data_IF_588593884138
#
_entry.id   IF_588593884138
#
_cell.length_a   1.000
_cell.length_b   1.000
_cell.length_c   1.000
_cell.angle_alpha   90.00
_cell.angle_beta   90.00
_cell.angle_gamma   90.00
#
_symmetry.space_group_name_H-M   'P 1'
#
loop_
_entity.id
_entity.type
_entity.pdbx_description
1 polymer ?
#
# COMPACT_ATOMS: atom_id res chain seq x y z
N UNK A 1 -9.85 -2.22 -9.31
CA UNK A 1 -10.65 -1.23 -8.91
C UNK A 1 -9.56 0.02 -9.16
N UNK A 2 -9.59 0.94 -9.46
CA UNK A 2 -8.49 2.17 -9.73
C UNK A 2 -8.65 3.26 -8.71
N UNK A 3 -7.99 3.15 -7.55
CA UNK A 3 -7.83 5.23 -6.97
C UNK A 3 -6.48 5.57 -6.98
N UNK A 4 -6.60 6.66 -6.54
CA UNK A 4 -5.50 7.67 -6.85
C UNK A 4 -5.57 8.97 -6.43
N UNK A 5 -4.10 8.77 -5.58
CA UNK A 5 -3.76 10.37 -4.64
C UNK A 5 -2.16 10.78 -5.24
N UNK A 6 -2.37 11.39 -5.15
CA UNK A 6 -0.93 12.46 -5.85
C UNK A 6 -0.18 13.51 -4.23
N UNK A 7 1.00 13.10 -4.23
CA UNK A 7 1.76 13.72 -2.89
C UNK A 7 3.08 14.76 -3.81
N UNK A 8 2.91 15.39 -3.18
CA UNK A 8 4.56 16.28 -3.29
C UNK A 8 5.78 15.88 -2.24
N UNK A 9 5.17 14.76 -1.59
CA UNK A 9 6.38 14.67 -0.28
C UNK A 9 5.53 13.43 0.41
N UNK A 10 7.10 12.24 0.23
CA UNK A 10 6.70 11.21 0.32
C UNK A 10 6.67 10.76 1.54
N UNK A 11 5.88 11.02 2.83
CA UNK A 11 5.79 11.44 3.89
C UNK A 11 4.90 9.55 4.02
N UNK A 12 5.75 8.98 5.16
CA UNK A 12 4.89 7.76 5.09
C UNK A 12 3.61 7.71 5.58
N UNK A 13 2.95 8.60 6.47
CA UNK A 13 1.64 8.90 7.18
C UNK A 13 1.08 9.46 6.09
N UNK A 14 1.02 10.07 5.32
CA UNK A 14 -0.12 10.37 3.51
C UNK A 14 -0.32 8.83 3.00
N UNK A 15 0.53 7.92 3.43
CA UNK A 15 0.54 6.69 2.41
C UNK A 15 -0.88 6.37 3.33
N UNK A 16 -0.68 6.31 4.57
CA UNK A 16 -1.43 5.47 6.18
C UNK A 16 -3.08 6.20 5.33
N UNK A 17 -3.07 7.12 5.52
CA UNK A 17 -4.87 7.67 5.71
C UNK A 17 -4.88 7.61 4.15
N UNK A 18 -4.39 7.41 3.11
CA UNK A 18 -4.77 7.56 1.94
C UNK A 18 -5.12 5.90 1.65
N UNK A 19 -4.48 4.95 2.49
CA UNK A 19 -4.97 3.49 2.20
C UNK A 19 -6.08 3.32 3.11
N UNK A 20 -6.12 3.98 4.24
CA UNK A 20 -7.66 3.94 5.16
C UNK A 20 -8.61 4.43 4.84
N UNK A 21 -8.75 5.21 3.55
CA UNK A 21 -9.83 6.05 2.85
C UNK A 21 -10.67 5.56 2.17
N UNK A 22 -9.86 4.75 1.41
CA UNK A 22 -9.33 3.92 0.27
C UNK A 22 -10.47 2.38 0.56
N UNK A 23 -9.41 1.92 1.91
CA UNK A 23 -10.08 0.32 2.40
C UNK A 23 -11.83 1.16 2.96
N UNK A 24 -12.22 1.87 3.41
CA UNK A 24 -13.80 2.48 4.33
C UNK A 24 -14.43 2.77 2.94
N UNK A 25 -13.82 3.28 1.97
CA UNK A 25 -14.78 3.85 0.83
C UNK A 25 -15.28 2.89 -0.24
N UNK A 26 -14.54 1.42 -0.37
CA UNK A 26 -14.78 0.69 -1.24
C UNK A 26 -14.19 -0.60 -0.85
N UNK A 27 -14.94 -1.30 -1.66
CA UNK A 27 -14.58 -3.50 -1.26
C UNK A 27 -12.87 -4.07 -1.24
N UNK A 28 -12.50 -4.27 -0.30
CA UNK A 28 -11.54 -4.26 0.02
C UNK A 28 -11.09 -5.71 -0.62
N UNK A 29 -9.54 -5.46 -1.45
CA UNK A 29 -9.18 -6.66 -2.15
C UNK A 29 -8.46 -7.88 -0.96
N UNK A 30 -8.87 -9.21 -1.78
CA UNK A 30 -8.21 -10.11 -1.47
C UNK A 30 -6.36 -9.69 -1.38
N UNK A 31 -5.81 -9.14 -2.28
CA UNK A 31 -4.28 -9.19 -2.56
C UNK A 31 -3.80 -7.60 -2.78
N UNK A 32 -3.52 -7.33 -1.99
CA UNK A 32 -2.70 -5.86 -2.28
C UNK A 32 -1.45 -5.94 -3.27
N UNK A 33 -1.05 -5.35 -3.74
CA UNK A 33 0.10 -5.68 -4.49
C UNK A 33 1.12 -4.10 -4.53
N UNK A 34 2.11 -4.43 -4.16
CA UNK A 34 2.99 -3.17 -3.71
C UNK A 34 4.44 -3.36 -4.71
N UNK A 35 5.27 -2.47 -4.55
CA UNK A 35 6.77 -2.53 -5.06
C UNK A 35 7.17 -3.12 -3.30
N UNK A 36 8.37 -3.18 -3.64
CA UNK A 36 9.58 -3.18 -2.48
C UNK A 36 10.16 -1.86 -2.25
N UNK A 37 9.42 -0.99 -2.33
CA UNK A 37 9.56 0.72 -2.07
C UNK A 37 9.39 1.11 -0.13
N UNK A 38 10.39 1.73 0.53
CA UNK A 38 10.72 1.67 2.21
C UNK A 38 9.20 2.71 2.51
N UNK A 39 8.13 2.66 1.88
CA UNK A 39 6.83 3.69 1.90
C UNK A 39 5.82 2.30 2.02
N UNK A 40 6.22 1.18 1.53
CA UNK A 40 4.82 -0.13 1.37
C UNK A 40 5.93 -1.20 2.02
N UNK A 41 6.82 -1.00 2.61
CA UNK A 41 7.63 -2.08 3.80
C UNK A 41 7.35 -1.35 5.19
N UNK A 42 7.41 -0.61 5.31
CA UNK A 42 7.03 0.28 6.96
C UNK A 42 6.34 -0.53 7.18
N UNK A 43 6.53 -0.89 8.55
CA UNK A 43 5.59 -2.08 9.53
C UNK A 43 4.40 -0.92 9.96
N UNK A 44 4.21 0.18 9.94
CA UNK A 44 2.98 0.79 9.74
C UNK A 44 1.63 0.84 8.99
N UNK A 45 2.33 0.77 7.46
CA UNK A 45 1.55 0.56 6.44
C UNK A 45 1.54 -0.94 6.77
N UNK A 46 2.12 -2.11 6.85
CA UNK A 46 1.73 -3.47 6.90
C UNK A 46 0.65 -3.50 7.86
N UNK A 47 0.97 -3.43 8.60
CA UNK A 47 -0.20 -3.39 9.90
C UNK A 47 -1.52 -2.91 9.61
N UNK A 48 -1.70 -2.42 8.76
CA UNK A 48 -3.05 -2.14 8.38
C UNK A 48 -3.77 -3.22 7.16
N UNK A 49 -3.02 -2.99 6.53
CA UNK A 49 -3.46 -4.23 5.25
C UNK A 49 -3.31 -5.99 6.15
N UNK A 50 -2.89 -5.64 7.38
CA UNK A 50 -3.02 -6.99 7.84
C UNK A 50 -4.10 -7.09 8.93
N UNK A 51 -4.63 -5.78 9.75
CA UNK A 51 -5.64 -5.38 10.40
C UNK A 51 -6.92 -5.96 9.19
N UNK A 52 -7.04 -5.33 7.97
CA UNK A 52 -7.99 -5.84 7.52
C UNK A 52 -8.05 -6.94 6.72
N UNK A 53 -7.28 -7.80 6.80
CA UNK A 53 -6.77 -9.54 6.31
C UNK A 53 -6.57 -9.73 4.85
N UNK A 54 -5.99 -8.82 4.93
CA UNK A 54 -5.36 -8.51 2.60
C UNK A 54 -4.27 -9.00 2.82
N UNK A 55 -4.09 -9.64 1.95
CA UNK A 55 -2.54 -10.58 1.52
C UNK A 55 -2.09 -10.05 0.95
N UNK A 56 -0.72 -9.27 1.23
CA UNK A 56 0.73 -8.74 0.49
C UNK A 56 1.36 -9.24 -0.48
N UNK A 57 1.38 -8.76 -1.77
CA UNK A 57 2.41 -9.63 -2.71
C UNK A 57 3.33 -8.43 -2.82
N UNK A 58 4.41 -8.49 -3.03
CA UNK A 58 5.64 -7.48 -3.32
C UNK A 58 6.72 -7.86 -4.40
N UNK A 59 6.82 -7.06 -5.57
CA UNK A 59 7.54 -7.14 -6.76
C UNK A 59 8.65 -6.52 -6.32
N UNK A 60 9.59 -7.85 -6.57
CA UNK A 60 11.29 -6.91 -5.89
C UNK A 60 11.57 -6.31 -7.52
N UNK A 61 12.34 -5.33 -7.59
CA UNK A 61 12.92 -4.59 -8.35
C UNK A 61 13.56 -5.65 -9.41
N UNK A 62 12.97 -5.54 -10.70
CA UNK A 62 13.62 -6.45 -11.63
C UNK A 62 15.20 -6.00 -11.94
N UNK A 63 16.36 -7.30 -11.79
CA UNK A 63 17.68 -7.17 -11.85
C UNK A 63 17.70 -6.82 -13.24
N UNK A 64 18.22 -5.40 -13.73
CA UNK A 64 18.73 -4.97 -14.91
C UNK A 64 19.84 -6.48 -15.49
N UNK A 65 19.45 -6.89 -16.42
CA UNK A 65 20.18 -8.18 -17.22
C UNK A 65 21.68 -7.04 -17.96
#
# INVERSE_FOLDING_TARGET
>A
MLAWRVSISLHAAFFIVALEEALDSYDKPTIFNSDEGSQFTSTAFTAVLHREKIAISMEGKGVPA
#
